data_IF_884841780614
#
_entry.id   IF_884841780614
#
_cell.length_a   1.000
_cell.length_b   1.000
_cell.length_c   1.000
_cell.angle_alpha   90.00
_cell.angle_beta   90.00
_cell.angle_gamma   90.00
#
_symmetry.space_group_name_H-M   'P 1'
#
loop_
_entity.id
_entity.type
_entity.pdbx_description
1 polymer ?
#
# COMPACT_ATOMS: atom_id res chain seq x y z
N UNK A 1 -6.39 16.56 -16.56
CA UNK A 1 -6.21 15.54 -15.48
C UNK A 1 -5.66 16.65 -13.66
N UNK A 2 -4.14 16.89 -14.18
CA UNK A 2 -4.30 17.62 -12.76
C UNK A 2 -5.04 18.48 -12.10
N UNK A 3 -5.87 19.60 -12.78
CA UNK A 3 -6.25 20.37 -12.06
C UNK A 3 -7.58 19.85 -12.00
N UNK A 4 -8.35 18.97 -12.46
CA UNK A 4 -9.35 18.01 -11.90
C UNK A 4 -9.33 17.18 -10.51
N UNK A 5 -8.15 17.00 -10.38
CA UNK A 5 -7.53 16.48 -9.26
C UNK A 5 -7.43 17.02 -8.26
N UNK A 6 -6.76 18.68 -8.47
CA UNK A 6 -7.08 19.30 -7.28
C UNK A 6 -8.33 19.87 -6.76
N UNK A 7 -9.45 20.08 -7.84
CA UNK A 7 -10.95 20.41 -7.64
C UNK A 7 -11.63 19.22 -6.83
N UNK A 8 -11.26 18.25 -7.06
CA UNK A 8 -11.95 17.12 -6.56
C UNK A 8 -11.13 16.35 -5.99
N UNK A 9 -10.25 16.58 -4.57
CA UNK A 9 -8.93 15.31 -4.62
C UNK A 9 -9.43 13.98 -4.23
N UNK A 10 -10.48 14.21 -3.13
CA UNK A 10 -11.32 12.79 -2.67
C UNK A 10 -11.76 12.22 -3.91
N UNK A 11 -12.40 12.25 -4.48
CA UNK A 11 -12.82 11.57 -5.68
C UNK A 11 -11.66 11.08 -6.94
N UNK A 12 -10.86 12.02 -6.74
CA UNK A 12 -9.66 11.71 -8.40
C UNK A 12 -9.01 10.64 -6.94
N UNK A 13 -8.81 10.58 -6.26
CA UNK A 13 -7.67 9.95 -5.55
C UNK A 13 -8.29 8.52 -5.09
N UNK A 14 -9.43 8.07 -4.96
CA UNK A 14 -9.87 6.82 -4.66
C UNK A 14 -10.12 6.25 -6.32
N UNK A 15 -10.57 6.89 -7.13
CA UNK A 15 -10.91 6.78 -8.48
C UNK A 15 -9.22 6.29 -9.40
N UNK A 16 -8.38 7.32 -8.86
CA UNK A 16 -7.08 6.61 -9.47
C UNK A 16 -6.39 5.69 -8.95
N UNK A 17 -7.03 5.15 -7.52
CA UNK A 17 -6.01 4.67 -6.63
C UNK A 17 -6.90 3.16 -7.05
N UNK A 18 -8.31 3.04 -7.81
CA UNK A 18 -8.91 1.94 -8.47
C UNK A 18 -7.90 1.65 -9.44
N UNK A 19 -8.01 2.40 -10.51
CA UNK A 19 -7.36 2.37 -11.69
C UNK A 19 -6.31 1.78 -11.71
N UNK A 20 -5.10 2.66 -11.32
CA UNK A 20 -3.79 1.92 -10.80
C UNK A 20 -3.26 0.64 -10.22
N UNK A 21 -4.49 0.02 -9.33
CA UNK A 21 -4.91 -1.17 -8.75
C UNK A 21 -5.25 -2.43 -9.84
N UNK A 22 -6.46 -2.27 -10.16
CA UNK A 22 -7.33 -2.74 -11.27
C UNK A 22 -6.37 -3.30 -12.61
N UNK A 23 -6.29 -1.94 -13.02
CA UNK A 23 -5.91 -2.25 -14.70
C UNK A 23 -5.01 -2.80 -14.88
N UNK A 24 -3.45 -3.01 -13.94
CA UNK A 24 -2.54 -4.06 -14.35
C UNK A 24 -3.13 -5.12 -14.23
N UNK A 25 -3.78 -6.01 -13.40
CA UNK A 25 -4.03 -6.88 -13.58
C UNK A 25 -4.67 -8.01 -14.61
N UNK A 26 -5.36 -6.98 -15.09
CA UNK A 26 -6.10 -7.28 -16.16
C UNK A 26 -5.25 -7.41 -17.45
N UNK A 27 -4.37 -7.02 -17.97
CA UNK A 27 -3.69 -6.50 -18.75
C UNK A 27 -2.37 -7.59 -18.98
N UNK A 28 -1.96 -8.34 -17.69
CA UNK A 28 -1.42 -9.42 -17.40
C UNK A 28 -1.13 -10.27 -17.34
N UNK A 29 -0.82 -10.71 -18.42
CA UNK A 29 -1.09 -12.69 -18.59
C UNK A 29 -0.26 -13.60 -17.04
N UNK A 30 -0.77 -14.56 -16.86
CA UNK A 30 -0.52 -15.42 -15.52
C UNK A 30 1.08 -15.71 -15.39
N UNK A 31 1.75 -15.98 -17.14
CA UNK A 31 2.70 -16.37 -16.89
C UNK A 31 3.81 -14.91 -17.05
N UNK A 32 4.09 -13.89 -17.11
CA UNK A 32 4.98 -12.61 -17.12
C UNK A 32 5.74 -13.15 -16.10
N UNK A 33 6.90 -13.06 -16.49
CA UNK A 33 8.55 -13.34 -15.15
C UNK A 33 8.34 -12.03 -14.13
N UNK A 34 8.86 -12.52 -12.72
CA UNK A 34 8.80 -11.14 -11.94
C UNK A 34 8.92 -10.36 -12.04
N UNK A 35 9.87 -9.96 -12.70
CA UNK A 35 10.45 -8.84 -13.33
C UNK A 35 9.52 -7.71 -13.76
N UNK A 36 8.94 -8.33 -14.71
CA UNK A 36 7.86 -7.57 -15.34
C UNK A 36 6.66 -7.37 -15.00
N UNK A 37 6.29 -8.63 -13.82
CA UNK A 37 5.29 -8.16 -12.99
C UNK A 37 5.25 -7.26 -11.76
N UNK A 38 6.79 -7.08 -11.31
CA UNK A 38 6.75 -6.39 -10.46
C UNK A 38 6.86 -4.58 -10.51
N UNK A 39 7.33 -4.91 -11.89
CA UNK A 39 7.51 -3.27 -12.82
C UNK A 39 6.45 -2.76 -13.09
N UNK A 40 5.31 -3.76 -13.45
CA UNK A 40 3.97 -3.23 -14.02
C UNK A 40 2.98 -3.33 -13.22
N UNK A 41 2.73 -4.24 -12.64
CA UNK A 41 1.51 -4.29 -11.24
C UNK A 41 2.43 -3.86 -10.08
N UNK A 42 3.16 -2.99 -9.78
CA UNK A 42 3.79 -2.58 -8.56
C UNK A 42 4.43 -0.93 -8.63
N UNK A 43 5.25 -0.86 -9.08
CA UNK A 43 6.75 0.26 -9.38
C UNK A 43 5.36 1.12 -10.54
N UNK A 44 5.22 0.86 -11.65
CA UNK A 44 4.79 1.63 -12.59
C UNK A 44 3.72 2.42 -11.74
N UNK A 45 2.16 2.08 -11.39
CA UNK A 45 1.57 2.43 -10.94
C UNK A 45 2.33 3.30 -9.60
N UNK A 46 2.82 2.98 -8.65
CA UNK A 46 3.72 3.63 -7.96
C UNK A 46 4.27 5.02 -8.27
N UNK A 47 5.20 4.50 -9.25
CA UNK A 47 5.25 5.68 -9.75
C UNK A 47 4.40 6.93 -10.49
N UNK A 48 3.54 6.94 -11.13
CA UNK A 48 2.44 7.60 -11.51
C UNK A 48 1.62 8.01 -10.11
N UNK A 49 1.36 7.19 -9.21
CA UNK A 49 0.44 7.90 -8.11
C UNK A 49 1.58 8.31 -7.04
N UNK A 50 2.87 8.57 -7.21
CA UNK A 50 3.72 9.32 -6.84
C UNK A 50 3.78 10.87 -7.53
N UNK A 51 4.27 10.82 -8.87
CA UNK A 51 3.82 12.20 -9.54
C UNK A 51 2.46 12.82 -9.45
N UNK A 52 1.11 12.12 -9.44
CA UNK A 52 -0.15 12.54 -8.83
C UNK A 52 -0.02 13.30 -7.87
N UNK A 53 0.24 12.12 -6.54
CA UNK A 53 0.13 13.24 -5.42
C UNK A 53 1.34 14.38 -5.32
N UNK A 54 2.69 14.62 -6.14
CA UNK A 54 3.34 15.13 -5.76
C UNK A 54 2.49 17.20 -6.45
N UNK A 55 2.33 16.61 -7.95
CA UNK A 55 1.49 17.47 -8.38
C UNK A 55 0.58 18.02 -8.32
N UNK A 56 -0.67 17.15 -7.81
CA UNK A 56 -1.97 17.49 -7.60
C UNK A 56 -2.19 17.66 -6.50
N UNK A 57 -1.98 17.29 -5.63
CA UNK A 57 -2.07 16.87 -3.82
C UNK A 57 -0.64 17.69 -3.22
N UNK A 58 0.08 18.17 -3.54
CA UNK A 58 0.99 18.66 -2.86
C UNK A 58 2.04 18.08 -1.93
N UNK A 59 1.79 16.84 -1.94
CA UNK A 59 2.83 15.71 -1.39
C UNK A 59 4.07 16.14 -1.48
N UNK A 60 4.56 16.19 -0.06
CA UNK A 60 6.37 16.63 -0.02
C UNK A 60 7.00 15.52 -0.61
N UNK A 61 8.34 15.59 -1.24
CA UNK A 61 9.47 14.73 -2.07
C UNK A 61 9.86 14.22 -0.74
N UNK A 62 9.91 14.94 0.15
CA UNK A 62 10.75 14.79 1.70
C UNK A 62 10.13 13.45 2.55
N UNK A 63 9.29 13.28 2.44
CA UNK A 63 8.32 11.96 2.62
C UNK A 63 8.97 10.63 2.46
N UNK A 64 9.71 10.66 1.39
CA UNK A 64 10.40 9.46 0.51
C UNK A 64 12.07 9.49 1.11
N UNK A 65 12.49 10.78 1.96
CA UNK A 65 13.48 10.79 2.45
C UNK A 65 13.62 9.85 3.71
N UNK A 66 15.35 10.26 4.49
CA UNK A 66 15.27 9.34 5.61
C UNK A 66 14.70 10.27 7.01
N UNK A 67 14.28 11.59 6.87
CA UNK A 67 14.00 12.41 7.81
C UNK A 67 12.59 11.89 8.34
N UNK A 68 12.42 11.44 9.58
CA UNK A 68 11.56 10.42 10.22
C UNK A 68 11.86 9.34 10.37
N UNK A 69 12.97 8.70 9.59
CA UNK A 69 12.80 7.39 9.23
C UNK A 69 12.80 6.30 10.59
N UNK A 70 13.84 6.42 11.43
CA UNK A 70 13.84 5.71 12.58
C UNK A 70 12.24 5.64 13.62
N UNK A 71 11.33 6.89 13.63
CA UNK A 71 9.99 6.85 13.76
C UNK A 71 9.32 6.19 13.39
N UNK A 72 8.87 6.41 11.93
CA UNK A 72 8.49 5.85 11.01
C UNK A 72 8.60 4.25 11.73
N UNK A 73 9.71 3.90 11.10
CA UNK A 73 9.83 2.35 11.42
C UNK A 73 9.73 1.62 13.07
N UNK A 74 9.92 2.70 14.07
CA UNK A 74 9.34 1.94 15.14
C UNK A 74 8.03 2.28 15.32
N UNK A 75 6.92 3.13 14.61
CA UNK A 75 5.99 3.38 15.11
C UNK A 75 5.29 2.49 14.52
N UNK A 76 5.40 1.90 12.84
CA UNK A 76 5.03 0.53 12.71
C UNK A 76 5.86 -0.59 12.86
N UNK A 77 6.58 -0.85 13.49
CA UNK A 77 7.12 -2.34 14.32
C UNK A 77 6.17 -3.42 14.96
N UNK A 78 4.70 -2.96 15.49
CA UNK A 78 3.79 -3.99 15.40
C UNK A 78 3.61 -4.71 14.71
N UNK A 79 4.37 -4.74 13.74
CA UNK A 79 3.80 -5.69 12.52
C UNK A 79 4.77 -6.66 12.58
N UNK A 80 5.87 -6.75 13.50
CA UNK A 80 7.24 -7.29 13.77
C UNK A 80 6.58 -8.66 14.38
N UNK A 81 5.76 -8.78 15.13
CA UNK A 81 5.07 -9.53 15.55
C UNK A 81 4.59 -10.36 14.62
N UNK A 82 3.74 -10.40 13.78
CA UNK A 82 3.05 -10.71 12.31
C UNK A 82 4.40 -11.59 11.67
N UNK A 83 5.41 -10.74 11.51
CA UNK A 83 6.42 -11.30 10.97
C UNK A 83 7.18 -12.76 11.91
N UNK A 84 7.02 -12.81 13.04
CA UNK A 84 7.36 -13.23 13.62
C UNK A 84 6.75 -14.73 13.20
N UNK A 85 5.44 -14.12 13.82
CA UNK A 85 4.35 -15.63 13.93
C UNK A 85 4.86 -15.60 12.45
N UNK A 86 4.74 -15.79 11.27
CA UNK A 86 4.81 -16.32 9.96
C UNK A 86 6.11 -17.21 9.93
N UNK A 87 6.95 -16.29 10.63
CA UNK A 87 8.15 -17.22 10.35
C UNK A 87 8.65 -18.27 11.42
N UNK A 88 7.65 -18.31 12.05
CA UNK A 88 7.38 -19.57 13.26
C UNK A 88 6.46 -20.41 12.62
N UNK A 89 6.08 -20.70 12.49
CA UNK A 89 4.88 -21.33 11.23
C UNK A 89 5.19 -21.30 10.23
N UNK A 90 6.10 -20.75 9.35
CA UNK A 90 6.41 -20.93 8.07
C UNK A 90 7.59 -22.78 8.35
N UNK A 91 6.78 -23.01 6.87
CA UNK A 91 7.81 -24.38 6.42
C UNK A 91 8.87 -24.21 5.93
N UNK A 92 9.86 -24.14 6.64
CA UNK A 92 11.02 -23.30 5.96
C UNK A 92 11.96 -24.06 4.92
N UNK A 93 11.32 -22.83 3.85
CA UNK A 93 12.00 -22.82 2.69
C UNK A 93 13.09 -22.03 2.50
N UNK A 94 13.88 -22.16 1.42
CA UNK A 94 14.86 -21.08 1.17
C UNK A 94 13.98 -19.94 0.07
N UNK A 95 14.44 -18.67 0.52
CA UNK A 95 13.91 -17.47 0.54
C UNK A 95 14.58 -17.05 -0.35
N UNK A 96 14.14 -17.30 -1.96
CA UNK A 96 14.59 -16.84 -3.64
C UNK A 96 14.84 -15.22 -3.80
N UNK A 97 15.91 -15.09 -3.96
CA UNK A 97 16.23 -13.68 -4.44
C UNK A 97 15.21 -12.79 -5.24
N UNK A 98 13.98 -13.88 -6.49
CA UNK A 98 13.66 -12.86 -6.98
C UNK A 98 11.92 -12.71 -5.50
N UNK A 99 11.79 -13.59 -4.68
CA UNK A 99 11.00 -13.13 -3.54
C UNK A 99 11.15 -11.93 -3.10
N UNK A 100 12.70 -12.05 -2.51
CA UNK A 100 12.47 -10.37 -2.00
C UNK A 100 12.47 -9.02 -2.92
N UNK A 101 12.89 -9.67 -4.07
CA UNK A 101 12.58 -8.08 -5.03
C UNK A 101 11.09 -8.16 -5.27
N UNK A 102 10.80 -9.05 -5.06
CA UNK A 102 9.00 -8.83 -5.51
C UNK A 102 8.07 -8.28 -4.02
N UNK A 103 8.73 -8.84 -3.18
CA UNK A 103 7.86 -8.27 -1.50
C UNK A 103 8.57 -6.86 -1.70
N UNK A 104 9.33 -6.39 -2.19
CA UNK A 104 9.84 -4.94 -1.89
C UNK A 104 9.36 -3.86 -3.09
N UNK A 105 9.77 -4.46 -3.98
CA UNK A 105 8.42 -3.68 -5.19
C UNK A 105 6.81 -3.17 -5.46
N UNK A 106 6.38 -4.65 -4.32
CA UNK A 106 4.98 -4.73 -3.87
C UNK A 106 4.80 -3.71 -2.87
N UNK A 107 5.55 -4.01 -1.74
CA UNK A 107 5.31 -2.70 -0.88
C UNK A 107 5.36 -1.25 -0.82
N UNK A 108 6.55 -1.03 -1.67
CA UNK A 108 6.95 0.14 -2.43
C UNK A 108 5.70 0.44 -3.30
N UNK A 109 5.67 0.11 -3.88
CA UNK A 109 4.47 0.44 -4.88
C UNK A 109 2.99 0.44 -4.25
N UNK A 110 2.44 0.14 -3.46
CA UNK A 110 1.47 -0.06 -2.25
C UNK A 110 1.35 1.18 -1.74
N UNK A 111 2.61 1.33 -0.86
CA UNK A 111 2.84 2.18 -0.10
C UNK A 111 2.46 3.36 -0.68
N UNK A 112 3.41 3.88 -1.82
CA UNK A 112 2.91 5.01 -2.93
C UNK A 112 1.96 5.04 -3.26
N UNK A 113 0.92 4.49 -3.81
CA UNK A 113 -0.50 4.26 -3.87
C UNK A 113 -1.08 4.71 -2.79
N UNK A 114 -1.01 4.08 -1.75
CA UNK A 114 -2.16 4.46 -1.09
C UNK A 114 -1.89 5.44 0.21
N UNK A 115 -0.76 5.42 0.88
CA UNK A 115 -0.24 6.77 1.72
C UNK A 115 -0.21 7.71 1.34
N UNK A 116 1.07 8.04 0.09
CA UNK A 116 1.37 9.06 -0.36
C UNK A 116 0.15 9.58 -1.23
N UNK A 117 -0.34 8.43 -2.52
CA UNK A 117 -1.30 9.24 -2.83
C UNK A 117 -2.54 9.51 -2.29
N UNK A 118 -3.67 7.99 -2.12
CA UNK A 118 -4.77 7.86 -2.05
C UNK A 118 -4.92 8.18 -0.41
N UNK A 119 -4.17 8.23 1.04
CA UNK A 119 -4.69 9.22 2.41
C UNK A 119 -4.49 10.98 1.87
N UNK A 120 -3.41 10.92 0.86
CA UNK A 120 -3.15 12.64 0.90
C UNK A 120 -4.24 13.40 0.18
N UNK A 121 -4.90 12.16 -0.84
CA UNK A 121 -5.76 13.34 -1.74
C UNK A 121 -7.28 13.12 -0.62
N UNK A 122 -7.32 12.10 0.04
CA UNK A 122 -8.61 12.28 1.21
C UNK A 122 -8.42 13.16 2.01
N UNK A 123 -7.52 13.26 2.69
CA UNK A 123 -7.11 14.38 3.69
C UNK A 123 -7.27 15.78 3.04
N UNK A 124 -6.96 16.07 1.79
CA UNK A 124 -7.14 17.16 1.49
C UNK A 124 -8.85 17.45 0.72
N UNK A 125 -9.78 16.19 0.30
CA UNK A 125 -11.19 16.20 0.28
C UNK A 125 -11.68 16.44 1.36
N UNK A 126 -11.49 15.67 2.14
CA UNK A 126 -12.12 15.40 4.03
C UNK A 126 -12.53 16.72 4.55
N UNK A 127 -11.71 17.60 4.42
CA UNK A 127 -11.28 18.82 4.66
C UNK A 127 -12.72 19.47 5.25
N UNK A 128 -13.94 19.32 4.53
CA UNK A 128 -15.15 19.74 4.54
C UNK A 128 -16.48 18.35 4.67
N UNK A 129 -16.01 17.96 3.99
CA UNK A 129 -17.32 16.76 4.31
C UNK A 129 -16.84 15.61 4.90
N UNK A 130 -18.56 15.09 5.78
CA UNK A 130 -18.24 14.44 7.05
C UNK A 130 -18.44 12.55 6.40
N UNK A 131 -17.34 12.21 5.64
CA UNK A 131 -17.29 10.81 5.04
C UNK A 131 -16.77 10.16 5.74
N UNK A 132 -17.09 8.96 6.62
CA UNK A 132 -16.90 8.53 7.91
C UNK A 132 -15.82 9.20 8.97
N UNK A 133 -16.27 10.18 9.59
CA UNK A 133 -16.14 11.32 10.25
C UNK A 133 -14.92 12.01 9.98
N UNK A 134 -14.40 12.23 8.64
CA UNK A 134 -12.93 12.67 7.60
C UNK A 134 -12.19 11.97 8.07
N UNK A 135 -11.76 11.11 8.43
CA UNK A 135 -10.86 10.34 8.93
C UNK A 135 -9.95 9.98 7.86
N UNK A 136 -8.81 10.32 7.45
CA UNK A 136 -8.16 9.86 5.96
C UNK A 136 -7.53 8.74 6.46
N UNK A 137 -7.16 8.36 8.05
CA UNK A 137 -6.36 7.14 8.28
C UNK A 137 -7.25 6.25 7.95
N UNK A 138 -8.45 5.82 8.60
CA UNK A 138 -9.49 5.02 8.72
C UNK A 138 -9.87 4.91 7.07
N UNK A 139 -10.06 5.57 6.35
CA UNK A 139 -10.72 5.67 4.93
C UNK A 139 -9.97 5.09 4.54
N UNK A 140 -8.80 6.08 4.26
CA UNK A 140 -7.43 5.06 2.79
C UNK A 140 -7.02 3.22 3.69
N UNK A 141 -7.46 3.40 5.24
CA UNK A 141 -7.00 1.92 5.57
C UNK A 141 -8.24 0.74 4.59
N UNK A 142 -9.51 1.68 5.04
CA UNK A 142 -10.68 0.75 4.51
C UNK A 142 -10.36 0.01 3.02
N UNK A 143 -10.03 1.29 1.86
CA UNK A 143 -10.52 1.26 0.74
C UNK A 143 -9.16 0.48 0.34
N UNK A 144 -7.54 0.37 0.91
CA UNK A 144 -6.67 -0.15 0.81
C UNK A 144 -6.76 -1.88 0.78
N UNK A 145 -7.73 -2.02 2.23
CA UNK A 145 -8.27 -3.53 2.71
C UNK A 145 -9.06 -4.03 1.70
N UNK A 146 -10.39 -2.97 1.19
CA UNK A 146 -11.28 -3.32 0.38
C UNK A 146 -10.63 -3.93 -1.35
N UNK A 147 -9.62 -3.12 -1.41
CA UNK A 147 -9.27 -3.58 -3.22
C UNK A 147 -8.62 -5.09 -2.98
N UNK A 148 -7.72 -5.59 -1.92
CA UNK A 148 -7.74 -6.84 -1.78
C UNK A 148 -8.67 -8.15 -2.33
N UNK A 149 -10.16 -7.51 -2.35
CA UNK A 149 -11.37 -8.59 -2.47
C UNK A 149 -10.91 -9.14 -4.17
N UNK A 150 -9.97 -8.69 -4.59
CA UNK A 150 -9.95 -9.13 -5.95
C UNK A 150 -9.06 -10.47 -5.80
N UNK A 151 -8.49 -10.85 -4.66
CA UNK A 151 -8.07 -11.98 -4.76
C UNK A 151 -8.73 -13.00 -4.31
N UNK A 152 -10.19 -12.99 -3.85
CA UNK A 152 -11.45 -13.95 -3.73
C UNK A 152 -10.97 -15.26 -4.69
N UNK A 153 -11.62 -14.56 -5.57
CA UNK A 153 -11.23 -15.85 -7.65
C UNK A 153 -9.63 -16.48 -7.18
N UNK A 154 -8.59 -15.97 -6.29
CA UNK A 154 -7.75 -16.94 -6.38
C UNK A 154 -7.28 -17.75 -5.05
N UNK A 155 -7.67 -17.11 -3.52
CA UNK A 155 -7.82 -17.46 -2.41
C UNK A 155 -9.15 -18.18 -2.32
N UNK A 156 -10.21 -17.96 -2.67
CA UNK A 156 -11.22 -18.17 -2.30
C UNK A 156 -12.16 -16.89 -1.11
N UNK A 157 -13.45 -16.81 -1.17
CA UNK A 157 -14.22 -15.47 -0.63
C UNK A 157 -13.56 -15.79 1.00
N UNK A 158 -13.56 -16.81 1.90
CA UNK A 158 -13.39 -16.87 3.46
C UNK A 158 -11.97 -16.04 3.31
N UNK A 159 -11.08 -16.75 2.97
CA UNK A 159 -9.22 -16.65 2.53
C UNK A 159 -9.25 -14.53 2.27
N UNK A 160 -10.04 -14.16 1.47
CA UNK A 160 -10.02 -12.86 1.06
C UNK A 160 -11.10 -12.34 2.16
N UNK A 161 -11.86 -12.19 2.72
CA UNK A 161 -12.48 -11.54 3.97
C UNK A 161 -11.91 -11.32 4.92
N UNK A 162 -10.69 -12.61 5.23
CA UNK A 162 -10.22 -12.31 6.26
C UNK A 162 -8.99 -11.55 5.93
N UNK A 163 -8.34 -11.17 4.51
CA UNK A 163 -7.48 -10.15 4.08
C UNK A 163 -7.68 -9.05 4.01
N UNK A 164 -9.20 -8.95 3.64
CA UNK A 164 -9.43 -7.59 3.29
C UNK A 164 -9.36 -6.76 5.22
N UNK A 165 -9.84 -7.54 6.05
CA UNK A 165 -10.12 -7.15 7.31
C UNK A 165 -8.52 -6.81 7.65
N UNK A 166 -7.59 -8.08 8.07
CA UNK A 166 -6.15 -7.65 7.67
C UNK A 166 -5.53 -6.65 7.47
N UNK A 167 -5.80 -6.82 6.20
CA UNK A 167 -4.77 -5.46 4.81
C UNK A 167 -5.24 -3.82 5.99
N UNK A 168 -6.77 -3.95 6.47
CA UNK A 168 -7.06 -2.93 6.65
C UNK A 168 -6.97 -2.48 7.67
N UNK A 169 -6.53 -3.36 8.71
CA UNK A 169 -5.87 -2.97 10.03
C UNK A 169 -4.26 -2.48 10.08
N UNK A 170 -3.73 -3.44 9.00
CA UNK A 170 -2.37 -2.80 8.88
C UNK A 170 -2.17 -1.89 8.58
N UNK A 171 -3.17 -1.64 7.08
CA UNK A 171 -3.44 -0.37 6.60
C UNK A 171 -3.50 0.86 7.44
N UNK A 172 -4.36 0.47 8.06
CA UNK A 172 -4.63 1.82 9.32
C UNK A 172 -3.35 2.36 9.59
N UNK A 173 -2.53 1.19 10.69
CA UNK A 173 -0.98 1.45 11.27
C UNK A 173 -0.25 2.30 10.61
N UNK A 174 -0.08 2.19 9.03
CA UNK A 174 0.76 2.41 8.21
C UNK A 174 0.45 3.68 7.81
N UNK A 175 -0.17 3.97 7.70
CA UNK A 175 -1.24 5.48 7.37
C UNK A 175 -1.44 6.38 8.94
N UNK A 176 -1.30 5.65 10.09
CA UNK A 176 -1.14 6.77 11.08
C UNK A 176 0.43 6.82 10.81
N UNK A 177 1.48 5.99 10.95
CA UNK A 177 2.68 6.22 11.15
C UNK A 177 3.36 7.33 9.84
N UNK A 178 2.77 7.02 8.77
CA UNK A 178 2.85 7.87 7.89
C UNK A 178 2.33 9.60 8.57
N UNK A 179 1.04 9.44 9.18
CA UNK A 179 0.35 10.83 9.49
C UNK A 179 1.31 11.67 10.88
N UNK A 180 2.00 10.63 11.48
CA UNK A 180 2.60 11.06 12.48
C UNK A 180 4.25 11.52 12.12
N UNK A 181 4.55 11.14 11.53
CA UNK A 181 6.02 11.08 10.85
C UNK A 181 6.73 11.76 9.44
N UNK A 182 5.53 11.61 8.73
CA UNK A 182 6.04 12.41 7.54
C UNK A 182 6.84 11.45 6.16
N UNK A 183 7.06 10.42 6.73
CA UNK A 183 8.08 9.47 6.64
C UNK A 183 7.43 7.80 5.94
N UNK A 184 7.26 7.37 4.60
CA UNK A 184 7.03 6.49 4.10
C UNK A 184 7.73 5.29 4.64
N UNK A 185 9.13 5.07 4.53
CA UNK A 185 10.54 4.40 4.42
C UNK A 185 10.59 3.29 5.90
N UNK A 186 9.80 3.89 6.76
CA UNK A 186 9.72 2.52 7.78
C UNK A 186 8.48 2.15 7.59
N UNK A 187 7.18 2.22 7.01
CA UNK A 187 6.14 1.55 6.75
C UNK A 187 6.41 0.47 5.77
N UNK A 188 7.27 0.85 4.64
CA UNK A 188 7.72 0.22 3.53
C UNK A 188 8.65 -1.13 3.67
N UNK A 189 9.63 -0.83 4.65
CA UNK A 189 10.07 -1.95 5.34
C UNK A 189 9.36 -3.20 6.00
N UNK A 190 8.52 -2.50 6.91
CA UNK A 190 8.09 -3.62 7.26
C UNK A 190 6.65 -3.85 6.35
N UNK A 191 6.24 -3.62 5.88
CA UNK A 191 5.24 -4.22 5.09
C UNK A 191 6.21 -5.05 3.45
N UNK A 192 7.83 -4.89 3.35
CA UNK A 192 8.40 -5.65 2.52
C UNK A 192 8.67 -7.07 3.03
N UNK A 193 9.13 -6.95 4.33
CA UNK A 193 9.02 -7.75 5.41
C UNK A 193 7.95 -8.76 6.08
N UNK A 194 6.51 -8.17 5.93
CA UNK A 194 4.95 -8.81 6.14
C UNK A 194 4.99 -9.97 4.91
N UNK A 195 5.19 -9.24 3.67
CA UNK A 195 5.06 -9.87 2.58
C UNK A 195 5.96 -11.07 2.24
N UNK A 196 7.66 -10.79 2.64
CA UNK A 196 8.22 -12.06 2.43
C UNK A 196 8.32 -12.85 3.32
N UNK A 197 7.93 -13.01 4.83
CA UNK A 197 7.77 -13.95 5.53
C UNK A 197 5.76 -14.84 5.39
N UNK A 198 5.56 -14.02 4.89
CA UNK A 198 4.00 -14.16 4.31
C UNK A 198 4.10 -15.32 3.05
N UNK A 199 4.68 -15.16 2.09
CA UNK A 199 5.28 -16.13 0.88
C UNK A 199 6.22 -17.37 1.58
N UNK A 200 6.82 -17.68 2.29
CA UNK A 200 7.69 -18.61 3.40
C UNK A 200 6.67 -19.63 3.96
N UNK A 201 5.34 -19.04 3.97
CA UNK A 201 4.28 -19.80 4.86
C UNK A 201 3.86 -21.13 3.73
N UNK A 202 3.42 -19.98 2.25
CA UNK A 202 3.17 -20.93 1.07
C UNK A 202 4.11 -22.18 0.50
#
# INVERSE_FOLDING_TARGET
MIERCKKQPLKSACWIYLVLTLVPGVFLPDNTGYLTESFVRCLLPGAIACWIAVKAFGAQRSSLGVKGFWKSLLYSSPIAVLCIINLVTAKHGEIAFHQVVLAFCTALGEELMARFMLFRGIALGSAGEDILGGNPILLSAVIFGVMHAVNAAVMGTWNALFQIVYTAVIGALFAWSYNKTGCLLGGILWHALLNLTSDAIK
#
